data_IF_352445592480
#
_entry.id   IF_352445592480
#
_cell.length_a   1.000
_cell.length_b   1.000
_cell.length_c   1.000
_cell.angle_alpha   90.00
_cell.angle_beta   90.00
_cell.angle_gamma   90.00
#
_symmetry.space_group_name_H-M   'P 1'
#
loop_
_entity.id
_entity.type
_entity.pdbx_description
1 polymer ?
#
# COMPACT_ATOMS: atom_id res chain seq x y z
N UNK A 1 -5.82 -5.02 -1.72
CA UNK A 1 -4.18 -5.05 -1.72
C UNK A 1 -3.50 -4.69 -0.08
N UNK A 2 -2.73 -5.45 0.14
CA UNK A 2 -2.07 -5.21 1.66
C UNK A 2 -0.69 -5.33 1.79
N UNK A 3 -0.22 -4.67 2.69
CA UNK A 3 1.38 -5.11 3.23
C UNK A 3 1.53 -5.29 4.31
N UNK A 4 2.02 -6.27 4.62
CA UNK A 4 2.54 -6.60 6.23
C UNK A 4 3.81 -7.19 6.67
N UNK A 5 4.12 -6.70 7.74
CA UNK A 5 5.71 -7.00 8.05
C UNK A 5 6.53 -5.85 8.31
N UNK A 6 7.43 -6.08 9.22
CA UNK A 6 9.07 -4.84 9.55
C UNK A 6 9.67 -4.87 9.44
N UNK A 7 10.75 -3.62 9.55
CA UNK A 7 12.31 -3.99 9.65
C UNK A 7 12.76 -3.23 10.78
N UNK A 8 13.71 -4.10 11.53
CA UNK A 8 14.16 -3.16 12.63
C UNK A 8 16.03 -3.17 12.42
N UNK A 9 16.54 -2.00 13.26
CA UNK A 9 17.69 -1.65 13.34
C UNK A 9 17.69 -0.98 14.70
N UNK A 10 19.04 -1.12 15.02
CA UNK A 10 19.27 -1.08 16.28
C UNK A 10 19.65 -2.39 17.32
N UNK A 11 19.02 -2.98 16.86
CA UNK A 11 19.28 -4.84 18.08
C UNK A 11 20.90 -5.10 17.58
N UNK A 12 20.76 -5.08 18.98
CA UNK A 12 22.53 -5.77 19.52
C UNK A 12 22.23 -7.74 19.21
N UNK A 13 23.80 -8.03 19.27
CA UNK A 13 24.54 -8.82 19.41
C UNK A 13 23.97 -9.84 18.49
N UNK A 14 24.03 -9.36 17.20
CA UNK A 14 23.25 -9.68 16.02
C UNK A 14 22.06 -10.97 16.04
N UNK A 15 21.27 -9.99 16.87
CA UNK A 15 19.27 -10.06 17.13
C UNK A 15 18.64 -9.94 15.92
N UNK A 16 18.10 -10.59 15.69
CA UNK A 16 17.10 -10.03 14.31
C UNK A 16 15.74 -10.03 14.64
N UNK A 17 15.17 -9.63 13.61
CA UNK A 17 13.38 -9.02 14.33
C UNK A 17 12.50 -9.95 14.59
N UNK A 18 13.17 -11.50 15.05
CA UNK A 18 12.76 -12.31 15.69
C UNK A 18 12.44 -12.11 16.97
N UNK A 19 12.69 -11.20 17.64
CA UNK A 19 13.12 -11.17 19.14
C UNK A 19 11.93 -10.17 19.37
N UNK A 20 11.69 -9.07 18.57
CA UNK A 20 10.52 -8.46 18.52
C UNK A 20 8.68 -9.16 18.72
N UNK A 21 8.76 -10.39 19.04
CA UNK A 21 7.44 -11.45 18.64
C UNK A 21 6.56 -10.58 18.54
N UNK A 22 6.04 -8.93 19.67
CA UNK A 22 5.17 -8.78 19.71
C UNK A 22 4.72 -7.08 18.98
N UNK A 23 5.45 -7.05 18.11
CA UNK A 23 5.65 -6.09 17.19
C UNK A 23 5.03 -6.45 15.54
N UNK A 24 3.92 -5.31 15.17
CA UNK A 24 3.44 -5.86 14.02
C UNK A 24 3.15 -4.56 12.95
N UNK A 25 3.21 -4.55 11.58
CA UNK A 25 2.76 -3.81 10.90
C UNK A 25 2.19 -4.03 9.75
N UNK A 26 1.19 -3.09 9.51
CA UNK A 26 0.21 -3.67 8.33
C UNK A 26 -0.47 -2.12 7.73
N UNK A 27 -0.89 -2.54 7.09
CA UNK A 27 -1.27 -1.57 6.00
C UNK A 27 -2.47 -2.02 4.52
N UNK A 28 -3.50 -1.49 4.32
CA UNK A 28 -4.62 -2.40 3.10
C UNK A 28 -5.39 -0.86 2.74
N UNK A 29 -5.65 -1.34 1.51
CA UNK A 29 -6.42 -0.54 0.76
C UNK A 29 -6.56 -1.36 -0.72
N UNK A 30 -8.00 -0.58 -1.52
CA UNK A 30 -8.60 -1.55 -2.63
C UNK A 30 -8.30 -0.71 -3.62
N UNK A 31 -8.40 0.60 -3.55
CA UNK A 31 -8.34 1.35 -4.77
C UNK A 31 -6.85 2.14 -5.04
N UNK A 32 -7.00 2.93 -6.38
CA UNK A 32 -5.55 3.58 -6.59
C UNK A 32 -5.28 4.45 -5.43
N UNK A 33 -4.46 5.01 -4.98
CA UNK A 33 -3.93 5.88 -3.91
C UNK A 33 -2.76 5.04 -3.04
N UNK A 34 -2.32 6.41 -2.08
CA UNK A 34 -1.13 6.25 -0.98
C UNK A 34 -2.53 5.45 0.27
N UNK A 35 -1.81 4.33 0.97
CA UNK A 35 -2.50 3.63 2.49
C UNK A 35 -1.32 3.88 3.28
N UNK A 36 -1.38 4.32 4.76
CA UNK A 36 -0.06 4.04 5.67
C UNK A 36 -0.51 2.57 6.02
N UNK A 37 0.87 1.78 6.24
CA UNK A 37 0.92 1.00 7.40
C UNK A 37 1.23 1.26 8.36
N UNK A 38 0.52 1.03 9.41
CA UNK A 38 0.86 1.45 10.81
C UNK A 38 1.94 0.34 11.52
N UNK A 39 3.05 0.35 11.87
CA UNK A 39 3.41 0.06 12.93
C UNK A 39 3.28 -0.02 14.22
N UNK A 40 2.62 -1.37 14.78
CA UNK A 40 2.92 -1.07 16.66
C UNK A 40 3.39 -2.18 17.25
N UNK A 41 3.68 -1.70 18.60
CA UNK A 41 3.99 -3.16 19.27
C UNK A 41 4.65 -2.49 20.81
N UNK A 42 5.56 -3.61 21.76
CA UNK A 42 6.03 -3.24 22.37
C UNK A 42 7.17 -4.54 22.55
N UNK A 43 8.41 -3.92 23.35
CA UNK A 43 9.21 -5.32 24.15
C UNK A 43 9.74 -5.17 25.28
N UNK A 44 9.86 -5.85 26.17
CA UNK A 44 10.73 -5.36 27.32
C UNK A 44 12.36 -5.53 27.01
N UNK A 45 12.66 -5.55 26.18
CA UNK A 45 14.31 -5.00 26.10
C UNK A 45 14.54 -3.93 25.43
N UNK A 46 13.80 -3.42 25.02
CA UNK A 46 13.58 -2.42 23.97
C UNK A 46 13.30 -1.32 24.06
N UNK A 47 13.24 -0.26 23.97
CA UNK A 47 12.43 0.84 23.75
C UNK A 47 12.19 1.17 22.62
N UNK A 48 10.80 1.28 22.05
CA UNK A 48 10.59 1.08 20.79
C UNK A 48 9.39 2.38 19.85
N UNK A 49 10.59 3.17 18.65
CA UNK A 49 9.95 3.95 18.19
C UNK A 49 9.95 3.59 16.79
N UNK A 50 8.22 4.03 16.35
CA UNK A 50 7.40 3.54 14.94
C UNK A 50 7.46 4.45 14.58
N UNK A 51 7.79 4.02 12.88
CA UNK A 51 7.60 4.91 11.92
C UNK A 51 6.92 4.36 11.32
N UNK A 52 6.16 4.63 10.76
CA UNK A 52 4.95 4.31 9.93
C UNK A 52 5.44 4.02 7.84
N UNK A 53 4.73 2.65 7.76
CA UNK A 53 5.38 2.89 6.22
C UNK A 53 3.95 2.85 5.00
N UNK A 54 4.14 3.02 4.41
CA UNK A 54 3.02 3.20 2.93
C UNK A 54 2.96 2.25 1.90
N UNK A 55 1.70 1.61 1.18
CA UNK A 55 1.31 1.20 0.61
C UNK A 55 0.59 2.07 -0.48
N UNK A 56 1.95 2.05 -1.91
CA UNK A 56 0.99 2.56 -2.91
C UNK A 56 0.46 1.65 -4.05
N UNK A 57 -0.67 2.26 -4.10
CA UNK A 57 -1.49 1.49 -5.10
C UNK A 57 -1.44 2.16 -6.58
N UNK A 58 -1.22 1.66 -7.49
CA UNK A 58 -0.67 2.36 -8.91
C UNK A 58 -2.52 2.30 -9.49
N UNK A 59 -2.63 3.30 -10.17
CA UNK A 59 -3.61 3.11 -11.34
C UNK A 59 -3.35 2.43 -12.35
N UNK A 60 -4.72 1.39 -12.52
CA UNK A 60 -4.09 0.43 -13.81
C UNK A 60 -4.76 1.61 -14.99
N UNK A 61 -4.06 1.12 -16.37
CA UNK A 61 -4.17 1.60 -17.66
C UNK A 61 -5.32 1.32 -18.45
N UNK A 62 -6.04 2.29 -18.33
CA UNK A 62 -7.38 1.64 -19.63
C UNK A 62 -7.52 2.78 -20.27
N UNK A 63 -7.73 2.23 -21.94
CA UNK A 63 -8.47 3.19 -23.12
C UNK A 63 -10.35 3.00 -22.82
N UNK A 64 -10.63 4.26 -23.07
CA UNK A 64 -11.79 4.64 -23.66
C UNK A 64 -11.81 5.32 -24.73
N UNK A 65 -12.53 4.59 -25.38
CA UNK A 65 -12.72 4.67 -27.18
C UNK A 65 -14.23 4.96 -27.28
N UNK A 66 -14.32 6.25 -28.02
CA UNK A 66 -16.14 6.77 -28.41
C UNK A 66 -16.40 5.85 -29.48
N UNK A 67 -17.46 5.70 -29.56
CA UNK A 67 -18.79 4.86 -30.70
C UNK A 67 -18.09 5.91 -31.88
N UNK A 68 -18.73 5.60 -33.18
CA UNK A 68 -18.51 6.05 -34.29
C UNK A 68 -19.28 6.03 -34.97
N UNK A 69 -20.53 6.81 -35.39
CA UNK A 69 -21.54 6.81 -36.14
C UNK A 69 -21.42 7.89 -37.31
N UNK A 70 -22.04 6.81 -38.72
CA UNK A 70 -21.97 7.88 -40.09
C UNK A 70 -23.32 7.94 -40.52
N UNK A 71 -23.81 8.77 -40.98
CA UNK A 71 -25.17 9.54 -41.83
C UNK A 71 -24.82 9.66 -43.07
N UNK A 72 -25.39 9.42 -43.82
CA UNK A 72 -25.50 9.87 -45.53
C UNK A 72 -26.57 11.39 -45.69
N UNK A 73 -26.03 12.50 -45.73
CA UNK A 73 -26.68 13.57 -45.82
C UNK A 73 -27.93 13.35 -46.40
N UNK A 74 -29.13 13.13 -46.64
CA UNK A 74 -30.69 12.99 -47.47
C UNK A 74 -31.43 14.32 -47.55
N UNK A 75 -30.95 15.62 -46.73
CA UNK A 75 -31.73 16.62 -47.70
C UNK A 75 -33.64 16.65 -46.89
N UNK A 76 -33.99 15.60 -46.74
CA UNK A 76 -35.36 15.80 -46.20
C UNK A 76 -35.17 16.38 -45.16
N UNK A 77 -36.23 17.42 -45.23
CA UNK A 77 -36.87 18.15 -43.98
C UNK A 77 -37.81 17.32 -43.46
#
# INVERSE_FOLDING_TARGET
>A
QSVTGFSATGLVNGETESVLAQVSASGSGTNAGNYVSTASGSDNNYDLTFVNGSLDIAKAAATVTANSDSTTYNGQS
#
